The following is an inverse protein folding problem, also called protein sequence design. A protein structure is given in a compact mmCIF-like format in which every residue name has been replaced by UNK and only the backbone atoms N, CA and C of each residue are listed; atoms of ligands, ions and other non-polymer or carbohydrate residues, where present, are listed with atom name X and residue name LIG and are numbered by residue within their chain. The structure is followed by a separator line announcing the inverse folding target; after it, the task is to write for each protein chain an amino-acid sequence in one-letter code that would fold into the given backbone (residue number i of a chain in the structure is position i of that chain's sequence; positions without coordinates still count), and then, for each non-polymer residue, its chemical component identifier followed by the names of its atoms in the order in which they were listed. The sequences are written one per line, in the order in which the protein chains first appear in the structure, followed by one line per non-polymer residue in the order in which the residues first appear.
data_IF_538696577622
#
_entry.id   IF_538696577622
#
_cell.length_a   1.000
_cell.length_b   1.000
_cell.length_c   1.000
_cell.angle_alpha   90.00
_cell.angle_beta   90.00
_cell.angle_gamma   90.00
#
_symmetry.space_group_name_H-M   'P 1'
#
loop_
_entity.id
_entity.type
_entity.pdbx_description
1 polymer ?
#
# COMPACT_ATOMS: atom_id res chain seq x y z
N UNK A 1 -10.39 -9.73 2.84
CA UNK A 1 -9.46 -8.55 2.47
C UNK A 1 -10.18 -7.30 3.04
N UNK A 2 -9.42 -6.74 3.76
CA UNK A 2 -9.36 -5.45 4.70
C UNK A 2 -9.04 -4.49 4.02
N UNK A 3 -9.58 -2.98 4.06
CA UNK A 3 -9.11 -1.93 3.73
C UNK A 3 -9.03 -0.99 5.00
N UNK A 4 -7.85 -0.67 5.28
CA UNK A 4 -8.10 0.57 6.65
C UNK A 4 -7.31 2.03 5.45
N UNK A 5 -7.86 2.94 5.87
CA UNK A 5 -7.93 4.05 5.76
C UNK A 5 -7.04 4.99 6.69
N UNK A 6 -6.20 5.89 6.53
CA UNK A 6 -5.29 6.75 8.20
C UNK A 6 -5.18 8.08 7.19
N UNK A 7 -4.99 9.39 7.95
CA UNK A 7 -4.41 10.29 7.82
C UNK A 7 -3.13 9.96 7.42
N UNK A 8 -2.37 10.97 6.40
CA UNK A 8 -0.86 10.60 5.66
C UNK A 8 -0.30 11.65 5.58
N UNK A 9 -0.51 12.83 6.72
CA UNK A 9 0.35 14.12 7.09
C UNK A 9 1.61 13.28 8.01
N UNK A 10 1.65 12.74 8.52
CA UNK A 10 2.66 11.85 9.46
C UNK A 10 3.54 11.02 8.73
N UNK A 11 3.37 10.20 7.70
CA UNK A 11 4.22 9.71 7.08
C UNK A 11 4.86 9.90 5.89
N UNK A 12 4.92 11.19 5.46
CA UNK A 12 5.65 12.12 4.35
C UNK A 12 6.50 13.55 4.86
N UNK A 13 6.86 13.30 6.36
CA UNK A 13 7.78 14.02 7.18
C UNK A 13 9.56 13.92 6.59
N UNK A 14 9.61 14.05 5.61
CA UNK A 14 10.75 13.91 4.63
C UNK A 14 10.82 13.94 2.86
N UNK A 15 11.76 13.98 2.53
CA UNK A 15 11.65 14.04 0.63
C UNK A 15 10.48 13.10 0.03
N UNK A 16 9.02 13.18 -0.12
CA UNK A 16 8.07 12.89 -0.65
C UNK A 16 8.33 12.84 -2.12
N UNK A 17 9.26 14.07 -2.79
CA UNK A 17 8.79 14.13 -3.73
C UNK A 17 10.01 12.87 -5.06
N UNK A 18 10.75 12.50 -4.13
CA UNK A 18 11.30 11.39 -4.91
C UNK A 18 10.34 10.65 -4.78
N UNK A 19 9.61 10.00 -4.07
CA UNK A 19 8.31 8.88 -4.03
C UNK A 19 7.55 9.37 -4.79
N UNK A 20 6.92 10.52 -5.36
CA UNK A 20 5.93 10.98 -5.81
C UNK A 20 6.20 12.21 -6.68
N UNK A 21 7.26 11.83 -7.95
CA UNK A 21 7.67 12.96 -8.70
C UNK A 21 6.21 13.63 -9.21
N UNK A 22 5.81 15.06 -9.39
CA UNK A 22 5.32 15.67 -10.04
C UNK A 22 3.65 15.63 -9.43
N UNK A 23 3.77 15.26 -8.32
CA UNK A 23 2.77 15.79 -6.96
C UNK A 23 2.97 16.96 -6.34
N UNK A 24 1.89 18.29 -6.41
CA UNK A 24 2.35 19.20 -6.38
C UNK A 24 2.52 19.65 -4.32
N UNK A 25 1.43 18.86 -3.95
CA UNK A 25 1.56 18.44 -2.32
C UNK A 25 1.82 17.37 -2.43
N UNK A 26 2.60 16.92 -0.85
CA UNK A 26 2.21 14.96 0.07
C UNK A 26 0.98 15.01 -0.40
N UNK A 27 0.56 13.39 -0.09
CA UNK A 27 -0.77 13.02 -0.21
C UNK A 27 -1.24 12.70 1.34
N UNK A 28 -2.51 13.39 1.17
CA UNK A 28 -3.28 12.89 2.08
C UNK A 28 -3.75 12.08 3.14
N UNK A 29 -3.95 11.37 2.38
CA UNK A 29 -4.89 9.76 2.95
C UNK A 29 -3.49 8.56 2.25
N UNK A 30 -3.67 7.09 3.46
CA UNK A 30 -2.83 6.21 2.79
C UNK A 30 -4.40 5.22 2.90
N UNK A 31 -4.66 4.30 1.89
CA UNK A 31 -5.09 2.96 2.18
C UNK A 31 -4.03 1.93 2.43
N UNK A 32 -4.24 0.92 3.34
CA UNK A 32 -3.70 0.24 3.89
C UNK A 32 -4.82 -1.31 3.23
N UNK A 33 -3.85 -2.42 2.74
CA UNK A 33 -4.92 -3.65 2.57
C UNK A 33 -4.14 -4.64 3.37
N UNK A 34 -5.14 -5.36 3.83
CA UNK A 34 -4.55 -6.44 4.65
C UNK A 34 -5.27 -7.58 4.09
N UNK A 35 -4.87 -8.95 3.49
CA UNK A 35 -5.09 -9.85 2.81
C UNK A 35 -4.78 -11.46 3.46
N UNK A 36 -6.22 -12.02 4.05
CA UNK A 36 -5.48 -13.31 5.01
C UNK A 36 -4.86 -13.91 3.66
N UNK A 37 -3.88 -14.66 3.87
CA UNK A 37 -3.08 -16.32 2.89
C UNK A 37 -3.55 -17.17 3.25
N UNK A 38 -4.73 -17.31 4.26
CA UNK A 38 -4.68 -18.95 5.17
C UNK A 38 -3.62 -19.55 5.45
N UNK A 39 -2.01 -19.37 4.65
CA UNK A 39 -0.82 -19.82 5.26
C UNK A 39 0.20 -18.81 6.06
N UNK A 40 0.96 -19.09 6.95
CA UNK A 40 2.05 -18.28 7.14
C UNK A 40 3.00 -17.86 6.28
N UNK A 41 2.98 -16.38 6.02
CA UNK A 41 3.75 -15.96 5.27
C UNK A 41 5.25 -16.00 5.86
N UNK A 42 5.76 -16.60 6.89
CA UNK A 42 7.09 -16.28 7.45
C UNK A 42 7.66 -17.83 7.16
N UNK A 43 6.58 -18.91 6.79
CA UNK A 43 7.04 -20.14 6.19
C UNK A 43 7.77 -20.14 4.87
N UNK A 44 9.29 -20.58 4.91
CA UNK A 44 9.95 -20.35 3.21
C UNK A 44 10.07 -21.64 2.42
N UNK A 45 8.47 -21.99 2.64
CA UNK A 45 8.05 -22.85 1.72
C UNK A 45 7.31 -22.51 0.65
N UNK A 46 7.37 -23.14 -0.66
CA UNK A 46 6.57 -22.97 -1.80
C UNK A 46 5.06 -22.77 -1.92
N UNK A 47 4.29 -22.75 -0.68
CA UNK A 47 2.72 -22.54 -0.50
C UNK A 47 2.66 -21.19 0.03
N UNK A 48 3.74 -20.69 0.88
CA UNK A 48 3.88 -19.22 1.35
C UNK A 48 4.43 -18.28 -0.27
N UNK A 49 4.76 -18.53 -0.99
CA UNK A 49 5.54 -18.05 -2.08
C UNK A 49 4.46 -18.13 -3.11
N UNK A 50 3.91 -19.11 -3.54
CA UNK A 50 2.93 -19.09 -4.38
C UNK A 50 1.83 -18.41 -3.34
N UNK A 51 1.16 -18.31 -2.46
CA UNK A 51 0.56 -17.58 -1.48
C UNK A 51 0.51 -15.92 -1.53
N UNK A 52 2.04 -16.14 -1.38
CA UNK A 52 2.64 -14.06 -1.92
C UNK A 52 2.01 -13.60 -3.30
N UNK A 53 2.38 -14.51 -4.04
CA UNK A 53 2.23 -14.10 -5.52
C UNK A 53 0.60 -13.94 -5.58
N UNK A 54 0.05 -14.65 -5.45
CA UNK A 54 -1.75 -14.73 -5.88
C UNK A 54 -2.04 -13.55 -4.76
N UNK A 55 -1.65 -13.48 -3.43
CA UNK A 55 -2.02 -12.54 -2.91
C UNK A 55 -1.65 -10.63 -3.82
N UNK A 56 -0.82 -10.79 -4.05
CA UNK A 56 -0.20 -9.52 -4.88
C UNK A 56 -1.02 -9.13 -5.84
N UNK A 57 -1.22 -9.83 -6.84
CA UNK A 57 -1.70 -9.95 -7.98
C UNK A 57 -2.97 -10.08 -7.65
N UNK A 58 -4.38 -10.32 -6.44
CA UNK A 58 -5.15 -9.51 -5.66
C UNK A 58 -5.15 -8.14 -5.38
N UNK A 59 -4.28 -7.75 -4.94
CA UNK A 59 -3.63 -6.49 -4.56
C UNK A 59 -3.20 -5.41 -5.68
N UNK A 60 -2.58 -6.00 -6.48
CA UNK A 60 -2.34 -4.94 -7.58
C UNK A 60 -3.93 -4.27 -8.20
N UNK A 61 -4.74 -5.45 -8.97
CA UNK A 61 -5.99 -5.61 -9.29
C UNK A 61 -6.91 -4.69 -8.67
N UNK A 62 -7.03 -5.11 -7.48
CA UNK A 62 -7.87 -4.53 -6.82
C UNK A 62 -7.58 -2.60 -6.23
N UNK A 63 -6.43 -2.13 -6.23
CA UNK A 63 -5.88 -1.07 -5.77
C UNK A 63 -5.51 -0.55 -7.16
N UNK A 64 -5.48 -0.79 -8.02
CA UNK A 64 -5.37 0.04 -9.47
C UNK A 64 -6.94 0.17 -9.61
N UNK A 65 -8.09 -0.42 -9.40
CA UNK A 65 -9.06 -0.59 -9.71
C UNK A 65 -9.60 0.79 -8.46
N UNK A 66 -9.40 1.09 -7.39
CA UNK A 66 -9.73 1.47 -6.23
C UNK A 66 -9.14 3.30 -7.07
N UNK A 67 -7.72 3.45 -7.38
CA UNK A 67 -7.02 4.27 -7.92
C UNK A 67 -7.63 4.83 -9.04
N UNK A 68 -7.94 4.42 -10.29
CA UNK A 68 -8.86 4.79 -11.13
C UNK A 68 -10.31 5.33 -10.97
N UNK A 69 -10.69 5.11 -9.34
CA UNK A 69 -12.11 5.69 -9.03
C UNK A 69 -11.79 6.96 -8.31
N UNK A 70 -10.45 6.89 -7.39
CA UNK A 70 -10.39 8.45 -7.40
C UNK A 70 -9.83 9.31 -8.34
N UNK A 71 -9.34 9.08 -9.51
CA UNK A 71 -8.84 9.77 -10.75
C UNK A 71 -10.31 10.24 -11.13
N UNK A 72 -11.20 9.08 -11.41
CA UNK A 72 -12.16 9.62 -11.74
C UNK A 72 -13.20 11.25 -11.05
N UNK A 73 -13.10 10.75 -9.84
CA UNK A 73 -13.36 11.97 -9.06
C UNK A 73 -12.55 13.03 -8.55
N UNK A 74 -11.38 13.12 -9.04
CA UNK A 74 -10.55 14.36 -8.98
C UNK A 74 -9.25 14.08 -8.44
N UNK A 75 -9.01 12.93 -7.70
CA UNK A 75 -8.46 12.94 -6.60
C UNK A 75 -7.12 12.69 -7.49
N UNK A 76 -5.78 12.35 -7.43
CA UNK A 76 -3.92 11.82 -7.70
C UNK A 76 -4.32 10.46 -6.76
N UNK A 77 -4.31 9.31 -6.89
CA UNK A 77 -3.72 8.08 -6.49
C UNK A 77 -2.45 7.04 -7.16
N UNK A 78 -1.79 7.00 -6.28
CA UNK A 78 -0.70 5.83 -6.59
C UNK A 78 -0.44 4.88 -5.76
N UNK A 79 -0.46 3.70 -6.48
CA UNK A 79 -0.70 2.48 -5.74
C UNK A 79 0.72 2.39 -5.63
N UNK A 80 1.49 1.26 -4.80
CA UNK A 80 2.93 1.39 -4.69
C UNK A 80 3.07 -0.60 -4.31
N UNK A 81 3.74 -0.85 -5.08
CA UNK A 81 4.02 -2.51 -5.50
C UNK A 81 4.38 -2.64 -4.31
N UNK A 82 4.11 -3.72 -2.98
CA UNK A 82 5.06 -4.28 -2.44
C UNK A 82 6.43 -5.00 -1.90
N UNK A 83 6.96 -5.38 -2.95
CA UNK A 83 7.53 -6.06 -3.31
C UNK A 83 9.07 -5.06 -3.66
N UNK A 84 8.64 -4.17 -4.18
CA UNK A 84 10.30 -3.11 -4.87
C UNK A 84 10.05 -1.64 -4.25
N UNK A 85 8.66 -1.64 -3.63
CA UNK A 85 8.09 0.03 -3.34
C UNK A 85 8.22 0.85 -4.85
N UNK A 86 8.17 0.51 -5.83
CA UNK A 86 7.65 1.22 -6.61
C UNK A 86 6.60 1.81 -6.57
N UNK A 87 6.22 2.74 -7.39
CA UNK A 87 5.31 2.89 -7.92
C UNK A 87 4.45 2.27 -8.93
N UNK A 88 3.39 1.55 -8.95
CA UNK A 88 2.53 1.15 -10.36
C UNK A 88 2.12 1.83 -11.15
N UNK A 89 2.05 1.61 -12.44
CA UNK A 89 1.98 2.52 -13.59
C UNK A 89 0.23 2.14 -13.90
N UNK A 90 -0.60 3.76 -13.60
CA UNK A 90 -2.40 3.58 -13.25
C UNK A 90 -2.83 3.59 -15.07
N UNK A 91 -1.88 4.60 -15.84
CA UNK A 91 -2.09 4.43 -17.24
C UNK A 91 -0.66 4.59 -17.99
N UNK A 92 -0.88 3.93 -19.22
CA UNK A 92 0.18 3.81 -20.28
C UNK A 92 0.84 5.41 -19.88
N UNK A 93 0.46 5.86 -20.30
CA UNK A 93 1.05 7.62 -20.15
C UNK A 93 1.98 8.15 -18.77
N UNK A 94 1.54 7.42 -18.19
CA UNK A 94 2.51 7.45 -16.66
C UNK A 94 3.94 7.25 -16.34
N UNK A 95 4.32 6.62 -17.38
CA UNK A 95 5.74 6.53 -17.53
C UNK A 95 6.75 7.62 -17.68
N UNK A 96 7.81 7.79 -17.47
CA UNK A 96 9.55 8.32 -17.84
C UNK A 96 10.47 7.72 -17.47
N UNK A 97 11.36 7.40 -18.00
CA UNK A 97 12.86 6.83 -17.44
C UNK A 97 13.31 7.01 -15.90
N UNK A 98 12.56 8.00 -14.95
CA UNK A 98 12.79 8.35 -13.72
C UNK A 98 11.85 8.17 -12.55
N UNK A 99 10.51 7.77 -13.08
CA UNK A 99 9.85 7.69 -11.78
C UNK A 99 9.14 7.64 -10.71
N UNK A 100 10.66 7.16 -10.25
CA UNK A 100 11.11 7.50 -8.47
C UNK A 100 11.97 7.06 -8.23
N UNK A 101 12.78 8.28 -7.34
CA UNK A 101 13.98 7.91 -6.38
C UNK A 101 14.03 7.50 -5.67
N UNK A 102 13.35 6.95 -4.79
CA UNK A 102 13.12 6.25 -3.17
C UNK A 102 11.57 5.32 -3.29
N UNK A 103 12.46 4.34 -2.32
CA UNK A 103 11.28 3.43 -2.37
C UNK A 103 10.29 3.27 -1.00
N UNK A 104 8.99 2.91 -1.72
CA UNK A 104 8.08 2.75 -0.37
C UNK A 104 8.20 1.96 0.24
N UNK A 105 8.05 1.95 1.93
CA UNK A 105 7.73 0.34 2.71
C UNK A 105 6.36 0.48 2.94
N UNK A 106 5.61 -0.57 2.65
CA UNK A 106 4.33 -1.02 3.43
C UNK A 106 4.79 -1.15 5.02
N UNK A 107 5.73 -1.61 5.34
CA UNK A 107 6.32 -1.70 6.65
C UNK A 107 6.10 -0.62 7.53
N UNK A 108 7.12 0.45 7.18
CA UNK A 108 7.59 1.48 7.92
C UNK A 108 5.79 2.05 8.25
N UNK A 109 5.01 2.42 6.88
CA UNK A 109 3.91 2.54 6.26
C UNK A 109 2.51 2.07 8.05
N UNK A 110 2.65 0.95 8.20
CA UNK A 110 1.91 0.04 9.09
C UNK A 110 2.48 0.39 10.27
N UNK A 111 3.76 0.48 10.48
CA UNK A 111 4.49 0.37 11.65
C UNK A 111 3.92 1.85 12.32
N UNK A 112 3.76 3.43 11.29
CA UNK A 112 4.15 4.79 11.86
C UNK A 112 2.27 4.87 12.16
N UNK A 113 0.70 4.15 11.24
CA UNK A 113 -0.22 4.15 11.38
C UNK A 113 -0.99 3.51 12.73
N UNK A 114 -0.74 1.96 12.55
CA UNK A 114 -1.79 1.09 12.99
C UNK A 114 -1.29 0.72 14.64
N UNK A 115 -0.07 0.88 14.88
CA UNK A 115 0.61 0.06 16.13
C UNK A 115 0.37 -1.18 16.25
N UNK A 116 0.35 -1.70 14.86
CA UNK A 116 0.42 -3.77 14.92
C UNK A 116 1.76 -4.11 15.11
N UNK A 117 2.14 -5.12 15.98
CA UNK A 117 3.38 -5.63 16.35
C UNK A 117 3.88 -5.70 14.78
N UNK A 118 5.52 -5.81 14.77
CA UNK A 118 6.23 -5.82 13.73
C UNK A 118 7.44 -7.22 14.30
N UNK A 119 7.39 -8.38 13.48
CA UNK A 119 8.18 -9.12 13.64
C UNK A 119 9.40 -9.36 12.72
N UNK A 120 11.01 -9.59 13.09
CA UNK A 120 11.41 -10.45 11.97
C UNK A 120 11.21 -11.14 11.72
N UNK A 121 11.45 -11.89 11.07
CA UNK A 121 11.60 -12.73 10.03
C UNK A 121 13.38 -13.11 9.50
N UNK A 122 13.95 -13.59 9.91
CA UNK A 122 15.46 -13.68 9.12
C UNK A 122 15.49 -12.46 8.87
N UNK A 123 15.70 -11.80 7.21
CA UNK A 123 16.24 -10.85 6.82
C UNK A 123 14.97 -9.60 6.73
N UNK A 124 13.78 -9.84 7.04
CA UNK A 124 12.59 -9.61 6.24
C UNK A 124 11.59 -9.29 7.74
N UNK A 125 10.80 -8.17 7.80
CA UNK A 125 9.63 -7.74 8.73
C UNK A 125 8.49 -8.05 8.26
N UNK A 126 7.60 -9.01 9.06
CA UNK A 126 6.45 -9.54 9.55
C UNK A 126 5.56 -8.59 9.98
N UNK A 127 4.20 -8.31 9.30
CA UNK A 127 2.66 -7.41 10.08
C UNK A 127 2.55 -8.76 10.72
N UNK A 128 2.21 -8.79 12.06
CA UNK A 128 0.92 -9.23 12.97
C UNK A 128 0.03 -9.03 13.26
N UNK A 129 -0.89 -9.29 12.44
CA UNK A 129 -2.61 -8.46 12.34
C UNK A 129 -3.43 -9.46 13.29
N UNK A 130 -4.13 -8.39 14.03
CA UNK A 130 -4.78 -8.92 15.07
C UNK A 130 -5.70 -10.22 14.91
N UNK A 131 -6.41 -10.17 13.49
CA UNK A 131 -7.14 -11.45 13.27
C UNK A 131 -6.36 -12.03 12.43
N UNK A 132 -5.45 -12.14 11.65
CA UNK A 132 -4.74 -12.75 10.71
C UNK A 132 -3.57 -13.23 11.25
N UNK A 133 -2.92 -13.10 12.41
CA UNK A 133 -1.33 -13.30 12.68
C UNK A 133 -0.46 -12.86 11.68
N UNK A 134 0.08 -13.62 11.39
CA UNK A 134 1.51 -13.83 10.68
C UNK A 134 0.76 -14.20 8.93
N UNK A 135 -0.64 -14.41 9.15
CA UNK A 135 -0.80 -14.82 7.42
C UNK A 135 -1.44 -14.11 6.66
N UNK A 136 -1.07 -12.54 7.13
CA UNK A 136 -1.30 -11.52 6.31
C UNK A 136 -0.60 -11.16 5.29
N UNK A 137 -0.81 -10.80 4.07
CA UNK A 137 0.28 -10.14 2.79
C UNK A 137 -0.16 -8.20 2.96
N UNK A 138 0.37 -7.57 2.91
CA UNK A 138 0.22 -6.21 2.72
C UNK A 138 0.48 -5.59 1.72
N UNK A 139 -0.22 -4.76 1.46
CA UNK A 139 -0.20 -3.32 0.20
C UNK A 139 -0.50 -1.86 0.36
N UNK A 140 -0.01 -1.18 -0.21
CA UNK A 140 -0.56 0.35 0.07
C UNK A 140 -0.98 1.23 -1.14
N UNK A 141 -1.79 2.12 -0.94
CA UNK A 141 -1.98 3.09 -2.10
C UNK A 141 -2.52 4.28 -1.04
N UNK A 142 -2.18 5.30 -1.97
CA UNK A 142 -1.85 6.76 -1.21
C UNK A 142 -2.30 7.52 -2.20
N UNK A 143 -3.36 8.62 -1.74
CA UNK A 143 -4.24 9.61 -2.28
C UNK A 143 -4.01 11.09 -1.63
N UNK A 144 -4.22 11.82 -2.40
CA UNK A 144 -4.78 13.22 -2.01
C UNK A 144 -6.05 13.89 -1.34
N UNK A 145 -6.61 12.74 -1.95
CA UNK A 145 -8.35 12.73 -0.89
C UNK A 145 -7.63 13.14 0.48
N UNK A 146 -8.64 13.85 0.90
CA UNK A 146 -8.46 13.76 2.29
C UNK A 146 -9.13 12.60 3.84
N UNK A 147 -8.98 12.26 4.41
CA UNK A 147 -9.08 10.98 5.20
C UNK A 147 -11.01 10.83 4.98
N UNK A 148 -11.23 12.43 6.27
CA UNK A 148 -12.91 12.30 5.93
C UNK A 148 -13.59 12.10 4.79
N UNK A 149 -12.77 12.89 3.50
CA UNK A 149 -14.13 13.15 2.44
C UNK A 149 -13.72 11.40 1.59
N UNK A 150 -13.26 10.64 1.68
CA UNK A 150 -12.94 9.26 1.51
C UNK A 150 -14.11 8.52 2.81
N UNK A 151 -13.88 8.61 3.79
CA UNK A 151 -15.24 8.35 4.51
C UNK A 151 -16.82 8.12 4.10
N UNK A 152 -17.16 9.51 3.32
CA UNK A 152 -18.47 9.55 2.55
C UNK A 152 -18.34 8.50 1.90
N UNK A 153 -17.14 7.93 0.95
CA UNK A 153 -17.25 7.03 -0.65
C UNK A 153 -17.59 6.05 0.34
N UNK A 154 -17.00 5.04 1.08
CA UNK A 154 -17.10 3.41 1.46
C UNK A 154 -18.50 3.64 2.19
N UNK A 155 -19.74 4.77 2.03
CA UNK A 155 -20.93 4.44 2.76
C UNK A 155 -21.97 4.72 1.51
N UNK A 156 -21.63 4.71 0.25
CA UNK A 156 -22.78 4.90 -0.54
C UNK A 156 -22.79 3.09 -1.88
#
# INVERSE_FOLDING_TARGET
MQILWYPAAGLFRGDWRGLLPGWPEPPNSLALFFQDTGVDLCDFSDAAEQAKDAARERFIAGALGLARTLHRRGYRATVFDPVDGLPVATRESDRPRFWSTANWSDIRAVRTVTGFPIEAAGGCHVVVHPQYGRRVYIGSLVCSALYIELMGMVSA
#
